data_IF_598090399173
#
_entry.id   IF_598090399173
#
_cell.length_a   1.000
_cell.length_b   1.000
_cell.length_c   1.000
_cell.angle_alpha   90.00
_cell.angle_beta   90.00
_cell.angle_gamma   90.00
#
_symmetry.space_group_name_H-M   'P 1'
#
loop_
_entity.id
_entity.type
_entity.pdbx_description
1 polymer ?
#
# COMPACT_ATOMS: atom_id res chain seq x y z
N UNK A 1 -11.52 -13.98 -18.39
CA UNK A 1 -11.37 -12.90 -17.34
C UNK A 1 -10.24 -12.06 -17.73
N UNK A 2 -10.31 -10.63 -17.50
CA UNK A 2 -9.83 -9.00 -18.16
C UNK A 2 -8.90 -8.95 -17.16
N UNK A 3 -7.65 -8.11 -17.53
CA UNK A 3 -6.98 -7.27 -16.74
C UNK A 3 -7.91 -6.84 -15.35
N UNK A 4 -8.84 -6.17 -15.59
CA UNK A 4 -9.17 -5.53 -14.59
C UNK A 4 -9.88 -6.35 -13.27
N UNK A 5 -10.58 -7.57 -13.86
CA UNK A 5 -11.18 -7.95 -12.76
C UNK A 5 -10.45 -9.24 -12.10
N UNK A 6 -9.15 -9.40 -12.95
CA UNK A 6 -8.12 -10.13 -11.70
C UNK A 6 -7.46 -9.47 -11.22
N UNK A 7 -6.85 -7.86 -11.38
CA UNK A 7 -6.59 -7.16 -9.88
C UNK A 7 -7.57 -6.79 -9.15
N UNK A 8 -8.62 -6.41 -9.21
CA UNK A 8 -9.82 -6.50 -8.43
C UNK A 8 -9.54 -7.76 -7.13
N UNK A 9 -9.59 -9.07 -8.17
CA UNK A 9 -9.49 -10.34 -6.71
C UNK A 9 -8.48 -10.45 -6.71
N UNK A 10 -6.97 -9.83 -7.22
CA UNK A 10 -5.85 -9.72 -5.85
C UNK A 10 -5.94 -8.77 -4.76
N UNK A 11 -6.68 -7.66 -5.08
CA UNK A 11 -6.68 -6.65 -3.96
C UNK A 11 -7.74 -7.57 -3.50
N UNK A 12 -8.52 -8.03 -3.56
CA UNK A 12 -9.96 -8.53 -2.47
C UNK A 12 -8.63 -9.85 -1.75
N UNK A 13 -8.27 -10.24 -2.11
CA UNK A 13 -7.65 -11.10 -1.54
C UNK A 13 -6.34 -10.67 -0.77
N UNK A 14 -5.69 -9.43 -1.24
CA UNK A 14 -5.11 -8.78 0.03
C UNK A 14 -5.72 -8.06 1.04
N UNK A 15 -6.88 -7.75 0.82
CA UNK A 15 -7.54 -7.41 1.91
C UNK A 15 -7.61 -8.37 3.12
N UNK A 16 -8.06 -9.13 2.60
CA UNK A 16 -8.57 -10.61 3.51
C UNK A 16 -7.59 -11.24 4.15
N UNK A 17 -6.33 -11.03 3.68
CA UNK A 17 -4.80 -11.41 3.93
C UNK A 17 -4.89 -10.21 5.62
N UNK A 18 -4.57 -8.97 4.98
CA UNK A 18 -4.52 -8.45 5.96
C UNK A 18 -5.40 -8.04 7.09
N UNK A 19 -6.64 -8.34 6.70
CA UNK A 19 -7.53 -8.61 8.14
C UNK A 19 -7.51 -9.11 8.82
N UNK A 20 -7.21 -10.49 8.30
CA UNK A 20 -6.78 -12.08 9.05
C UNK A 20 -5.63 -11.54 10.16
N UNK A 21 -4.74 -10.82 9.39
CA UNK A 21 -3.32 -10.17 10.42
C UNK A 21 -3.67 -9.24 11.61
N UNK A 22 -5.23 -8.85 11.32
CA UNK A 22 -5.38 -7.57 12.67
C UNK A 22 -5.04 -6.35 11.97
N UNK A 23 -5.04 -6.59 10.83
CA UNK A 23 -4.73 -4.90 9.78
C UNK A 23 -6.80 -4.23 9.83
N UNK A 24 -6.82 -3.20 10.72
CA UNK A 24 -8.11 -2.61 10.14
C UNK A 24 -7.81 -1.72 8.69
N UNK A 25 -9.15 -2.26 8.04
CA UNK A 25 -8.76 -1.59 6.75
C UNK A 25 -9.88 -0.08 6.74
N UNK A 26 -8.98 0.99 6.30
CA UNK A 26 -9.50 1.97 7.03
C UNK A 26 -10.03 2.79 5.31
N UNK A 27 -9.53 2.58 3.97
CA UNK A 27 -10.23 2.26 3.21
C UNK A 27 -9.21 1.88 1.83
N UNK A 28 -9.89 1.98 0.58
CA UNK A 28 -9.43 1.24 -0.22
C UNK A 28 -9.51 1.97 -1.93
N UNK A 29 -8.28 2.29 -2.55
CA UNK A 29 -7.99 2.62 -3.93
C UNK A 29 -8.54 4.28 -3.26
N UNK A 30 -7.83 4.43 -2.62
CA UNK A 30 -7.77 6.37 -2.33
C UNK A 30 -7.03 6.76 -3.32
N UNK A 31 -7.89 8.07 -4.14
CA UNK A 31 -7.39 9.00 -5.01
C UNK A 31 -7.35 10.29 -4.75
N UNK A 32 -6.33 10.73 -5.07
CA UNK A 32 -6.03 12.28 -4.80
C UNK A 32 -5.51 12.96 -6.42
N UNK A 33 -5.03 14.33 -6.42
CA UNK A 33 -4.36 14.60 -7.34
C UNK A 33 -2.99 14.26 -7.52
N UNK A 34 -2.62 13.82 -6.25
CA UNK A 34 -1.15 13.60 -6.54
C UNK A 34 -0.99 12.08 -7.07
N UNK A 35 -1.81 10.89 -6.62
CA UNK A 35 -1.82 9.46 -7.25
C UNK A 35 -2.88 8.83 -6.39
N UNK A 36 -2.70 7.72 -6.24
CA UNK A 36 -3.54 6.73 -5.71
C UNK A 36 -2.85 5.80 -5.34
N UNK A 37 -3.20 5.37 -3.59
CA UNK A 37 -2.78 4.58 -2.72
C UNK A 37 -4.00 3.01 -2.30
N UNK A 38 -3.45 1.88 -2.76
CA UNK A 38 -4.50 1.04 -2.80
C UNK A 38 -4.61 0.32 -1.70
N UNK A 39 -4.41 1.07 -0.42
CA UNK A 39 -5.22 0.24 1.05
C UNK A 39 -4.31 1.19 1.99
N UNK A 40 -5.45 1.20 2.78
CA UNK A 40 -4.91 2.42 4.16
C UNK A 40 -5.80 1.61 5.29
N UNK A 41 -4.94 1.62 6.10
CA UNK A 41 -5.19 0.28 7.06
C UNK A 41 -4.68 0.70 8.09
N UNK A 42 -4.91 0.27 9.64
CA UNK A 42 -4.68 0.94 10.64
C UNK A 42 -3.64 -0.37 11.65
N UNK A 43 -2.52 -0.59 11.59
CA UNK A 43 -2.41 -2.12 11.67
C UNK A 43 -1.37 -1.53 13.29
N UNK A 44 -1.82 -1.65 14.44
CA UNK A 44 -1.57 -1.84 16.01
C UNK A 44 -2.07 0.05 15.91
N UNK A 45 -0.76 0.28 16.41
CA UNK A 45 -0.51 2.37 16.44
C UNK A 45 -0.34 2.80 14.97
N UNK A 46 -0.07 2.27 14.44
CA UNK A 46 0.80 2.91 12.99
C UNK A 46 -0.64 3.11 12.05
N UNK A 47 -0.71 4.06 11.36
CA UNK A 47 -1.34 4.17 10.26
C UNK A 47 -0.19 4.03 9.32
N UNK A 48 -0.86 2.95 8.30
CA UNK A 48 -0.31 2.02 6.89
C UNK A 48 -0.70 2.37 5.70
N UNK A 49 0.10 2.93 5.02
CA UNK A 49 0.09 3.05 3.59
C UNK A 49 0.21 1.93 2.40
N UNK A 50 -0.47 1.36 1.94
CA UNK A 50 -0.09 -0.15 1.58
C UNK A 50 0.08 0.05 0.00
N UNK A 51 1.05 -0.29 -0.91
CA UNK A 51 0.82 -0.74 -2.32
C UNK A 51 1.01 -1.98 -2.39
N UNK A 52 -0.53 -2.65 -3.67
CA UNK A 52 -0.57 -3.89 -4.13
C UNK A 52 0.41 -4.04 -5.13
N UNK A 53 1.30 -5.45 -5.20
CA UNK A 53 1.82 -5.79 -6.59
C UNK A 53 1.80 -7.10 -6.72
N UNK A 54 1.97 -7.25 -8.12
CA UNK A 54 1.84 -8.47 -8.94
C UNK A 54 3.02 -9.27 -9.02
N UNK A 55 2.95 -10.45 -8.85
CA UNK A 55 4.63 -10.66 -9.70
C UNK A 55 4.21 -12.45 -10.22
N UNK A 56 4.62 -12.00 -11.32
CA UNK A 56 4.33 -13.65 -12.22
C UNK A 56 5.25 -14.61 -11.79
N UNK A 57 5.13 -15.40 -11.11
CA UNK A 57 6.11 -16.23 -11.23
C UNK A 57 8.09 -16.07 -10.68
N UNK A 58 8.41 -16.08 -11.79
CA UNK A 58 10.08 -15.97 -11.27
C UNK A 58 10.65 -14.62 -11.36
N UNK A 59 9.72 -13.51 -10.72
CA UNK A 59 10.35 -12.44 -10.47
C UNK A 59 11.61 -11.78 -9.50
N UNK A 60 12.38 -10.98 -10.31
CA UNK A 60 13.63 -11.19 -9.88
C UNK A 60 13.83 -9.61 -8.68
N UNK A 61 14.03 -9.98 -7.60
CA UNK A 61 14.22 -8.70 -6.77
C UNK A 61 12.73 -8.62 -5.68
N UNK A 62 13.14 -8.09 -4.63
CA UNK A 62 12.00 -7.52 -3.93
C UNK A 62 11.01 -6.69 -4.31
N UNK A 63 9.41 -7.46 -3.32
CA UNK A 63 8.64 -6.78 -3.81
C UNK A 63 8.59 -5.16 -3.52
N UNK A 64 9.53 -4.71 -2.65
CA UNK A 64 9.83 -3.19 -2.18
C UNK A 64 10.83 -2.33 -3.40
N UNK A 65 11.38 -3.14 -4.00
CA UNK A 65 12.64 -2.39 -5.62
C UNK A 65 11.58 -2.25 -6.29
N UNK A 66 10.16 -2.61 -6.05
CA UNK A 66 9.67 -2.58 -7.66
C UNK A 66 8.82 -1.40 -7.44
N UNK A 67 9.06 -1.05 -6.40
CA UNK A 67 8.25 0.75 -6.34
C UNK A 67 9.50 1.82 -6.49
N UNK A 68 9.61 2.37 -7.64
CA UNK A 68 10.58 2.89 -8.20
C UNK A 68 10.43 4.77 -6.88
N UNK A 69 11.67 5.06 -7.04
CA UNK A 69 11.69 6.44 -6.30
C UNK A 69 10.22 7.53 -6.93
N UNK A 70 9.93 7.69 -8.39
CA UNK A 70 9.00 8.54 -8.63
C UNK A 70 7.54 8.19 -7.99
N UNK A 71 7.26 6.87 -7.88
CA UNK A 71 5.91 6.13 -7.29
C UNK A 71 5.93 6.37 -5.84
N UNK A 72 7.01 5.96 -4.78
CA UNK A 72 7.06 6.27 -3.72
C UNK A 72 6.82 7.97 -3.47
N UNK A 73 7.41 8.89 -3.94
CA UNK A 73 7.30 10.23 -3.78
C UNK A 73 5.81 10.57 -4.01
N UNK A 74 5.24 10.08 -5.06
CA UNK A 74 3.52 9.96 -5.38
C UNK A 74 2.66 9.73 -4.50
N UNK A 75 3.20 8.60 -3.67
CA UNK A 75 2.60 7.70 -2.55
C UNK A 75 2.66 8.48 -1.31
N UNK A 76 3.74 9.24 -1.25
CA UNK A 76 4.16 9.67 0.20
C UNK A 76 3.22 11.46 0.47
N UNK A 77 2.91 11.80 -1.65
CA UNK A 77 2.38 13.30 -1.34
C UNK A 77 0.76 12.89 -1.39
N UNK A 78 0.36 11.68 -1.43
CA UNK A 78 -0.87 11.61 -1.42
C UNK A 78 -1.49 10.96 -0.14
N UNK A 79 -0.32 10.62 0.70
CA UNK A 79 -0.27 9.99 2.06
C UNK A 79 -0.80 11.72 2.82
N UNK A 80 0.46 12.58 2.67
CA UNK A 80 0.02 13.35 3.16
C UNK A 80 -1.21 14.12 3.26
N UNK A 81 -1.57 13.98 1.87
CA UNK A 81 -3.30 14.22 1.75
C UNK A 81 -4.15 13.99 2.59
N UNK A 82 -3.99 12.81 2.22
CA UNK A 82 -4.78 11.55 3.53
C UNK A 82 -5.25 12.02 4.62
N UNK A 83 -3.50 12.51 5.24
CA UNK A 83 -3.08 12.72 6.59
C UNK A 83 -3.83 14.22 7.21
N UNK A 84 -3.66 15.42 6.27
CA UNK A 84 -4.49 16.35 6.19
C UNK A 84 -5.85 16.45 6.62
N UNK A 85 -6.36 15.55 5.35
CA UNK A 85 -7.88 15.54 5.19
C UNK A 85 -8.69 14.82 6.38
N UNK A 86 -7.96 14.08 6.97
CA UNK A 86 -8.62 13.38 8.39
C UNK A 86 -8.36 13.29 9.45
N UNK A 87 -7.22 14.80 9.71
CA UNK A 87 -7.01 15.74 10.91
C UNK A 87 -6.09 14.45 11.30
N UNK A 88 -5.50 13.62 10.91
CA UNK A 88 -4.09 13.16 11.64
C UNK A 88 -3.06 13.30 12.21
N UNK A 89 -2.85 13.68 13.15
CA UNK A 89 -1.50 14.31 13.81
C UNK A 89 -0.55 14.01 13.55
N UNK A 90 0.29 14.99 13.64
CA UNK A 90 1.65 14.78 13.55
C UNK A 90 2.76 13.52 14.16
N UNK A 91 1.89 13.95 15.68
CA UNK A 91 2.50 12.38 16.54
C UNK A 91 1.80 10.71 15.94
N UNK A 92 0.85 10.37 15.03
CA UNK A 92 0.76 9.41 14.78
C UNK A 92 1.76 8.77 13.78
N UNK A 93 1.85 7.39 13.60
CA UNK A 93 3.16 6.55 13.55
C UNK A 93 2.66 6.00 12.13
N UNK A 94 3.36 6.85 10.61
CA UNK A 94 3.00 6.03 9.50
C UNK A 94 3.93 5.11 9.44
N UNK A 95 3.52 4.26 8.49
CA UNK A 95 4.32 3.55 7.70
C UNK A 95 3.75 3.11 6.53
N UNK A 96 4.99 2.87 5.20
CA UNK A 96 4.98 2.34 3.80
C UNK A 96 5.04 1.40 3.76
N UNK A 97 3.63 0.13 3.13
CA UNK A 97 4.53 -1.25 2.85
C UNK A 97 3.60 -1.74 1.74
N UNK A 98 4.01 -2.64 1.23
CA UNK A 98 3.86 -3.20 0.05
C UNK A 98 3.70 -4.83 0.63
N UNK A 99 2.73 -4.86 -0.07
CA UNK A 99 1.94 -6.37 -0.48
C UNK A 99 2.06 -6.86 -1.47
N UNK A 100 3.19 -8.30 -1.65
CA UNK A 100 3.19 -8.71 -3.01
C UNK A 100 2.26 -9.72 -3.38
N UNK A 101 1.51 -9.94 -4.50
CA UNK A 101 0.75 -11.41 -4.35
C UNK A 101 1.51 -11.89 -5.73
N UNK A 102 2.17 -13.23 -5.43
CA UNK A 102 2.32 -14.37 -6.30
C UNK A 102 1.49 -15.46 -6.90
N UNK A 103 0.81 -15.57 -7.74
CA UNK A 103 -0.02 -16.46 -7.74
C UNK A 103 -0.93 -16.60 -6.68
N UNK A 104 -0.80 -17.35 -5.59
CA UNK A 104 -2.00 -17.07 -4.51
C UNK A 104 -1.16 -17.25 -3.31
N UNK A 105 0.15 -16.62 -3.36
CA UNK A 105 1.44 -16.61 -2.36
C UNK A 105 0.79 -14.55 -2.19
N UNK A 106 0.61 -14.49 -0.61
CA UNK A 106 0.50 -13.46 -0.22
C UNK A 106 1.75 -12.99 0.89
N UNK A 107 3.01 -12.03 0.38
CA UNK A 107 3.85 -11.62 0.63
C UNK A 107 3.75 -10.31 1.51
N UNK A 108 3.97 -9.76 2.47
CA UNK A 108 3.51 -8.87 3.25
C UNK A 108 4.94 -7.88 3.53
N UNK A 109 5.28 -6.96 3.06
CA UNK A 109 6.78 -6.43 3.57
C UNK A 109 6.36 -4.96 4.56
N UNK A 110 6.88 -5.06 5.52
CA UNK A 110 5.87 -4.05 6.27
C UNK A 110 7.80 -2.79 5.83
N UNK A 111 7.00 -1.22 6.02
CA UNK A 111 7.86 -0.63 6.13
C UNK A 111 8.92 -0.33 4.99
N UNK A 112 8.25 -0.74 3.92
CA UNK A 112 9.23 -1.17 2.71
C UNK A 112 10.25 0.10 2.18
N UNK A 113 9.54 0.98 2.78
CA UNK A 113 10.56 2.59 1.80
C UNK A 113 10.04 3.44 2.94
N UNK A 114 11.52 4.26 3.25
CA UNK A 114 10.98 5.68 4.18
C UNK A 114 9.85 6.59 3.44
N UNK A 115 9.61 7.67 4.28
CA UNK A 115 8.73 8.95 4.03
C UNK A 115 9.94 9.41 2.89
N UNK A 116 9.13 10.42 1.71
CA UNK A 116 10.12 10.79 0.61
C UNK A 116 9.22 12.04 1.26
N UNK A 117 10.63 13.35 1.45
CA UNK A 117 9.60 14.52 1.35
C UNK A 117 9.47 15.18 0.05
N UNK A 118 8.74 15.89 -0.16
CA UNK A 118 8.45 17.21 -1.91
C UNK A 118 9.90 17.59 -1.73
N UNK A 119 10.42 17.86 -1.43
CA UNK A 119 11.62 18.97 -0.89
C UNK A 119 12.81 17.66 -2.29
#
# INVERSE_FOLDING_TARGET
MNTREKGAQKEQQVCAYLLSAGVEILERNFRARQGEIDIIGRDGGDLGFFEVKYRAGDSRGSAAEAVGSAKQKKICQTADYYRLRHHCGEDTPIRFDVVAVDNERVQWIKNAFDYVSRR
#
